data_IF_243936508689
#
_entry.id   IF_243936508689
#
_cell.length_a   1.000
_cell.length_b   1.000
_cell.length_c   1.000
_cell.angle_alpha   90.00
_cell.angle_beta   90.00
_cell.angle_gamma   90.00
#
_symmetry.space_group_name_H-M   'P 1'
#
loop_
_entity.id
_entity.type
_entity.pdbx_description
1 polymer ?
#
# COMPACT_ATOMS: atom_id res chain seq x y z
N UNK A 1 7.67 2.24 -20.71
CA UNK A 1 6.68 3.29 -20.52
C UNK A 1 5.18 2.43 -20.66
N UNK A 2 5.14 1.05 -21.07
CA UNK A 2 3.73 -0.01 -21.15
C UNK A 2 3.81 -0.45 -19.37
N UNK A 3 4.66 -0.94 -18.98
CA UNK A 3 4.56 -0.95 -17.38
C UNK A 3 3.71 -0.21 -16.14
N UNK A 4 4.06 1.46 -16.40
CA UNK A 4 3.29 2.28 -15.71
C UNK A 4 2.03 2.81 -16.58
N UNK A 5 1.35 2.55 -17.73
CA UNK A 5 -0.08 2.57 -18.03
C UNK A 5 -0.54 1.34 -17.23
N UNK A 6 -0.04 0.01 -17.35
CA UNK A 6 -0.14 -0.88 -16.56
C UNK A 6 -0.74 -0.74 -15.00
N UNK A 7 0.25 -0.40 -14.46
CA UNK A 7 0.32 0.24 -13.04
C UNK A 7 -0.67 1.34 -12.85
N UNK A 8 -0.62 2.30 -13.65
CA UNK A 8 -1.69 3.35 -13.37
C UNK A 8 -3.08 2.56 -13.94
N UNK A 9 -3.93 1.88 -14.70
CA UNK A 9 -4.65 1.23 -15.41
C UNK A 9 -4.82 0.74 -13.91
N UNK A 10 -4.57 -0.52 -12.98
CA UNK A 10 -4.84 -1.19 -12.18
C UNK A 10 -5.08 -0.28 -10.69
N UNK A 11 -4.43 0.56 -10.59
CA UNK A 11 -4.60 1.88 -9.82
C UNK A 11 -6.14 2.41 -9.52
N UNK A 12 -6.15 3.25 -10.65
CA UNK A 12 -7.50 3.77 -11.39
C UNK A 12 -8.59 2.56 -11.13
N UNK A 13 -8.59 1.50 -11.61
CA UNK A 13 -9.85 0.46 -11.99
C UNK A 13 -9.78 0.26 -9.96
N UNK A 14 -8.70 0.12 -9.13
CA UNK A 14 -8.92 -0.20 -7.83
C UNK A 14 -9.93 1.13 -7.38
N UNK A 15 -9.16 2.38 -7.49
CA UNK A 15 -10.48 3.53 -7.18
C UNK A 15 -11.36 3.33 -7.46
N UNK A 16 -11.68 3.51 -9.00
CA UNK A 16 -13.23 3.11 -9.38
C UNK A 16 -14.04 2.05 -8.31
N UNK A 17 -13.80 0.97 -8.06
CA UNK A 17 -14.21 0.17 -7.48
C UNK A 17 -14.09 0.40 -6.05
N UNK A 18 -13.26 0.97 -5.53
CA UNK A 18 -13.57 1.48 -3.89
C UNK A 18 -14.78 2.51 -3.83
N UNK A 19 -14.58 3.64 -4.43
CA UNK A 19 -15.95 4.55 -4.84
C UNK A 19 -16.80 4.26 -5.13
N UNK A 20 -17.35 2.97 -6.16
CA UNK A 20 -18.75 2.90 -6.75
C UNK A 20 -19.13 1.41 -6.41
N UNK A 21 -18.29 0.44 -6.07
CA UNK A 21 -18.80 -0.89 -5.65
C UNK A 21 -18.49 -1.14 -4.27
N UNK A 22 -17.81 -0.17 -3.44
CA UNK A 22 -17.47 -0.89 -2.04
C UNK A 22 -18.89 -0.34 -1.28
N UNK A 23 -19.30 -1.55 -0.17
CA UNK A 23 -20.73 -0.89 0.37
C UNK A 23 -19.98 0.14 1.39
N UNK A 24 -21.34 0.62 1.95
CA UNK A 24 -21.85 1.76 2.32
C UNK A 24 -20.97 1.64 3.55
N UNK A 25 -20.38 2.86 4.30
CA UNK A 25 -19.66 2.73 5.55
C UNK A 25 -21.15 2.37 6.90
N UNK A 26 -20.48 1.66 7.12
CA UNK A 26 -21.04 1.19 8.73
C UNK A 26 -21.17 2.45 9.79
N UNK A 27 -21.95 3.04 10.76
CA UNK A 27 -21.82 4.22 11.29
C UNK A 27 -20.88 3.70 12.63
N UNK A 28 -20.62 2.65 13.07
CA UNK A 28 -19.83 2.20 13.92
C UNK A 28 -18.35 1.64 13.31
N UNK A 29 -18.28 1.56 12.02
CA UNK A 29 -16.70 1.81 11.48
C UNK A 29 -16.12 2.15 12.59
N UNK A 30 -15.80 3.94 12.45
CA UNK A 30 -15.11 4.39 13.01
C UNK A 30 -14.60 4.55 14.64
N UNK A 31 -15.87 3.81 15.10
CA UNK A 31 -15.71 3.83 16.77
C UNK A 31 -15.18 2.29 16.80
N UNK A 32 -15.14 1.34 16.00
CA UNK A 32 -14.28 -0.21 15.55
C UNK A 32 -13.09 0.11 15.49
N UNK A 33 -12.80 1.13 14.84
CA UNK A 33 -11.33 1.45 14.34
C UNK A 33 -10.17 2.25 15.49
N UNK A 34 -11.51 3.18 15.99
CA UNK A 34 -11.01 3.71 17.14
C UNK A 34 -10.88 2.62 18.56
N UNK A 35 -11.78 2.14 18.44
CA UNK A 35 -11.23 0.52 20.08
C UNK A 35 -10.00 -0.25 19.57
N UNK A 36 -10.18 -0.67 18.66
CA UNK A 36 -9.08 -1.26 17.83
C UNK A 36 -7.45 -0.54 17.99
N UNK A 37 -7.30 0.60 17.69
CA UNK A 37 -6.13 1.21 17.80
C UNK A 37 -5.99 1.55 19.11
N UNK A 38 -6.98 2.05 20.37
CA UNK A 38 -6.74 2.01 21.69
C UNK A 38 -6.79 0.95 22.67
N UNK A 39 -6.78 -0.39 21.97
CA UNK A 39 -6.31 -1.59 22.70
C UNK A 39 -7.62 -2.02 22.98
N UNK A 40 -9.01 -1.39 23.04
CA UNK A 40 -10.50 -1.52 23.62
C UNK A 40 -10.52 -3.00 23.02
N UNK A 41 -10.38 -4.23 23.17
CA UNK A 41 -10.82 -5.62 22.40
C UNK A 41 -11.87 -6.35 22.96
N UNK A 42 -12.47 -5.45 23.72
CA UNK A 42 -13.72 -6.50 24.86
C UNK A 42 -14.94 -6.39 23.29
N UNK A 43 -15.47 -7.57 23.14
CA UNK A 43 -16.56 -7.71 22.84
C UNK A 43 -16.46 -7.37 21.01
N UNK A 44 -14.69 -7.55 20.77
CA UNK A 44 -14.59 -7.45 19.55
C UNK A 44 -14.02 -9.17 18.89
N UNK A 45 -14.51 -9.51 17.63
CA UNK A 45 -14.36 -10.69 16.54
C UNK A 45 -12.95 -10.89 16.88
N UNK A 46 -11.97 -11.46 17.53
CA UNK A 46 -10.42 -11.76 17.41
C UNK A 46 -9.88 -11.11 15.87
N UNK A 47 -10.54 -12.33 14.99
CA UNK A 47 -10.55 -12.30 13.61
C UNK A 47 -10.22 -10.66 13.07
N UNK A 48 -11.11 -9.85 13.54
CA UNK A 48 -11.19 -8.65 13.09
C UNK A 48 -9.77 -7.77 13.59
N UNK A 49 -9.41 -8.12 15.05
CA UNK A 49 -7.95 -7.32 15.84
C UNK A 49 -6.94 -8.20 15.19
N UNK A 50 -7.04 -9.28 14.58
CA UNK A 50 -5.87 -9.94 13.91
C UNK A 50 -5.63 -9.32 12.55
N UNK A 51 -6.77 -9.49 11.65
CA UNK A 51 -6.94 -8.92 10.72
C UNK A 51 -6.08 -7.09 10.51
N UNK A 52 -6.92 -6.81 11.40
CA UNK A 52 -6.23 -4.90 11.78
C UNK A 52 -5.26 -5.12 11.51
N UNK A 53 -4.55 -5.46 13.07
CA UNK A 53 -2.98 -6.04 13.09
C UNK A 53 -2.08 -6.48 11.77
N UNK A 54 -2.70 -7.24 11.19
CA UNK A 54 -1.93 -8.19 9.78
C UNK A 54 -1.95 -6.93 9.01
N UNK A 55 -2.70 -6.03 8.90
CA UNK A 55 -2.73 -5.22 7.52
C UNK A 55 -1.77 -3.90 7.86
N UNK A 56 -2.03 -3.37 8.96
CA UNK A 56 -0.35 -2.91 9.20
C UNK A 56 0.70 -2.99 9.52
N UNK A 57 1.22 -4.68 9.34
CA UNK A 57 2.17 -5.26 9.05
C UNK A 57 2.76 -4.94 7.27
N UNK A 58 1.67 -5.02 6.71
CA UNK A 58 1.72 -5.01 5.19
C UNK A 58 2.57 -3.75 5.08
N UNK A 59 2.18 -2.44 4.74
CA UNK A 59 3.11 -0.98 4.33
C UNK A 59 4.45 -1.03 5.11
N UNK A 60 4.19 -2.09 6.37
CA UNK A 60 6.14 -2.46 7.01
C UNK A 60 6.77 -2.78 5.90
N UNK A 61 6.44 -3.99 5.39
CA UNK A 61 7.32 -5.05 4.48
C UNK A 61 7.73 -4.53 3.10
N UNK A 62 6.62 -3.54 2.77
CA UNK A 62 6.57 -3.33 1.28
C UNK A 62 7.30 -1.33 1.94
N UNK A 63 7.71 -0.83 3.04
CA UNK A 63 8.38 -0.03 3.14
C UNK A 63 9.91 0.32 2.81
N UNK A 64 10.03 -1.43 3.23
CA UNK A 64 11.20 -1.77 3.24
C UNK A 64 12.22 -1.99 1.79
N UNK A 65 10.90 -2.85 0.91
CA UNK A 65 11.22 -2.68 -0.86
C UNK A 65 11.12 -1.31 -1.16
N UNK A 66 10.19 -0.50 -0.82
CA UNK A 66 9.46 1.37 -1.74
C UNK A 66 11.38 2.03 -1.46
N UNK A 67 11.59 1.48 0.03
CA UNK A 67 12.75 2.22 0.28
C UNK A 67 13.89 2.27 -0.48
N UNK A 68 14.57 1.13 -0.72
CA UNK A 68 15.60 0.28 -1.35
C UNK A 68 15.20 0.52 -3.10
N UNK A 69 14.21 0.63 -3.84
CA UNK A 69 14.17 1.34 -4.51
C UNK A 69 13.69 2.85 -4.98
N UNK A 70 13.21 3.28 -4.13
CA UNK A 70 13.55 4.76 -4.14
C UNK A 70 14.73 5.50 -4.10
N UNK A 71 15.84 4.87 -3.61
CA UNK A 71 17.26 5.33 -3.82
C UNK A 71 17.55 5.84 -5.10
N UNK A 72 17.43 6.80 -6.19
CA UNK A 72 17.76 7.26 -7.30
C UNK A 72 16.46 7.84 -7.89
N UNK A 73 15.51 7.69 -7.55
CA UNK A 73 14.26 8.16 -7.81
C UNK A 73 14.24 10.18 -7.64
N UNK A 74 13.24 10.26 -8.52
CA UNK A 74 12.96 12.04 -8.03
C UNK A 74 11.78 12.42 -7.67
N UNK A 75 11.02 11.37 -6.88
CA UNK A 75 9.77 11.30 -5.84
C UNK A 75 10.25 10.78 -4.87
N UNK A 76 10.49 10.75 -4.00
CA UNK A 76 10.77 10.34 -2.42
C UNK A 76 9.25 9.13 -2.09
N UNK A 77 10.43 7.91 -1.85
CA UNK A 77 8.95 7.07 -1.52
C UNK A 77 8.51 7.23 -0.34
N UNK A 78 8.76 7.78 0.79
CA UNK A 78 8.41 8.51 2.54
C UNK A 78 7.13 8.74 2.27
N UNK A 79 6.36 9.95 1.89
CA UNK A 79 5.29 10.68 1.99
C UNK A 79 3.99 8.66 1.81
N UNK A 80 4.56 8.47 0.23
CA UNK A 80 3.55 7.30 0.05
C UNK A 80 3.23 6.13 1.30
N UNK A 81 4.56 6.05 1.37
CA UNK A 81 4.45 4.56 2.99
C UNK A 81 3.97 5.34 4.06
N UNK A 82 4.26 6.52 4.43
CA UNK A 82 3.48 7.29 5.25
C UNK A 82 1.98 6.81 5.37
N UNK A 83 1.26 7.56 4.24
CA UNK A 83 -0.22 7.67 3.89
C UNK A 83 -0.42 5.92 3.75
N UNK A 84 0.58 5.01 3.77
CA UNK A 84 0.16 3.78 3.28
C UNK A 84 -0.57 3.18 4.43
N UNK A 85 -0.02 3.52 5.79
CA UNK A 85 -0.62 3.36 7.56
C UNK A 85 -2.56 3.58 7.20
N UNK A 86 -2.77 4.82 6.64
CA UNK A 86 -3.93 5.02 6.62
C UNK A 86 -4.73 4.31 5.31
N UNK A 87 -4.61 4.34 3.88
CA UNK A 87 -5.13 4.49 3.19
C UNK A 87 -4.78 2.75 2.27
N UNK A 88 -3.83 2.31 3.21
CA UNK A 88 -3.41 0.25 2.66
C UNK A 88 -2.47 0.95 1.17
N UNK A 89 -3.04 -0.42 0.58
CA UNK A 89 -2.12 -0.40 -0.61
C UNK A 89 -2.22 0.73 -1.95
N UNK A 90 -3.40 1.18 -1.93
CA UNK A 90 -3.91 2.27 -2.70
C UNK A 90 -2.28 3.73 -2.48
N UNK A 91 -1.88 3.65 -1.51
CA UNK A 91 -0.73 4.88 -1.59
C UNK A 91 0.65 4.58 -2.19
N UNK A 92 0.98 2.60 -2.24
CA UNK A 92 1.79 1.85 -2.49
C UNK A 92 1.73 1.94 -4.10
N UNK A 93 0.57 1.32 -4.85
CA UNK A 93 0.37 1.61 -5.91
C UNK A 93 0.07 2.60 -6.68
N UNK A 94 0.15 3.68 -6.22
CA UNK A 94 0.45 5.24 -7.00
C UNK A 94 1.35 5.40 -6.82
N UNK A 95 2.45 4.82 -5.53
CA UNK A 95 3.94 5.51 -6.35
C UNK A 95 4.59 4.49 -7.49
N UNK A 96 4.20 3.30 -7.08
CA UNK A 96 4.92 2.18 -8.62
C UNK A 96 4.24 2.67 -9.74
N UNK A 97 3.03 3.40 -10.10
CA UNK A 97 2.39 3.91 -11.34
C UNK A 97 3.35 5.40 -11.71
N UNK A 98 3.81 5.96 -10.58
CA UNK A 98 4.68 7.13 -11.10
C UNK A 98 6.32 6.52 -11.39
N UNK A 99 6.60 5.45 -10.41
CA UNK A 99 7.95 6.06 -10.23
C UNK A 99 8.87 6.00 -11.35
N UNK A 100 10.48 5.66 -11.84
CA UNK A 100 11.02 6.17 -13.04
C UNK A 100 11.56 4.43 -13.07
N UNK A 101 11.79 4.03 -14.26
CA UNK A 101 13.05 2.88 -13.83
C UNK A 101 14.38 3.62 -13.52
N UNK A 102 14.96 3.11 -12.61
CA UNK A 102 15.88 3.28 -12.18
C UNK A 102 17.11 2.45 -12.97
N UNK A 103 17.85 3.11 -13.78
CA UNK A 103 18.94 2.75 -14.63
C UNK A 103 20.34 2.31 -13.98
N UNK A 104 20.17 2.72 -12.60
CA UNK A 104 21.67 2.24 -11.85
C UNK A 104 22.36 0.85 -11.99
N UNK A 105 21.11 0.09 -12.53
CA UNK A 105 21.99 -1.79 -12.49
C UNK A 105 22.89 -1.78 -13.26
N UNK A 106 24.19 -1.39 -13.20
CA UNK A 106 25.57 -1.96 -14.03
C UNK A 106 25.74 -3.07 -13.66
N UNK A 107 24.87 -4.34 -13.51
CA UNK A 107 25.36 -5.45 -13.37
C UNK A 107 25.32 -6.20 -14.62
N UNK A 108 26.00 -6.93 -15.31
CA UNK A 108 26.22 -7.78 -16.47
C UNK A 108 25.13 -9.20 -15.84
N UNK A 109 24.01 -9.07 -16.55
CA UNK A 109 22.73 -10.44 -15.65
C UNK A 109 23.96 -11.79 -16.27
N UNK A 110 24.27 -11.89 -15.25
CA UNK A 110 24.86 -13.27 -15.25
C UNK A 110 24.08 -14.27 -16.06
N UNK A 111 23.46 -14.45 -16.87
CA UNK A 111 22.75 -15.43 -17.53
C UNK A 111 23.58 -17.29 -16.91
N UNK A 112 23.30 -17.71 -16.45
CA UNK A 112 22.95 -19.16 -15.64
C UNK A 112 22.87 -19.84 -17.16
N UNK A 113 23.85 -19.87 -18.08
CA UNK A 113 24.14 -21.07 -19.39
C UNK A 113 23.96 -22.38 -18.85
#
# INVERSE_FOLDING_TARGET
MKHKIIFGSIWLGFILYAFIFAPPDQPDTFTLIQNLSTGNWTGINPLIIALFNIMGIWPLIYSCVLFMDGQGQKIPAWPFVTLSFGVGAFAILSYLAFRQPNPQFSGKKSGFN
#
